data_IF_511824530566
#
_entry.id   IF_511824530566
#
_cell.length_a   1.000
_cell.length_b   1.000
_cell.length_c   1.000
_cell.angle_alpha   90.00
_cell.angle_beta   90.00
_cell.angle_gamma   90.00
#
_symmetry.space_group_name_H-M   'P 1'
#
loop_
_entity.id
_entity.type
_entity.pdbx_description
1 polymer ?
#
# COMPACT_ATOMS: atom_id res chain seq x y z
N UNK A 1 -17.81 13.07 5.69
CA UNK A 1 -16.82 12.62 6.71
C UNK A 1 -15.13 12.56 5.51
N UNK A 2 -14.38 13.31 6.00
CA UNK A 2 -13.13 13.19 4.82
C UNK A 2 -12.41 11.81 5.43
N UNK A 3 -10.99 11.58 4.80
CA UNK A 3 -10.44 10.55 4.55
C UNK A 3 -9.36 10.45 5.83
N UNK A 4 -9.52 11.64 6.40
CA UNK A 4 -8.17 11.60 7.62
C UNK A 4 -9.16 11.33 8.90
N UNK A 5 -10.26 11.54 8.42
CA UNK A 5 -10.90 11.49 9.66
C UNK A 5 -11.63 9.89 10.04
N UNK A 6 -11.73 9.45 8.58
CA UNK A 6 -12.03 7.78 8.29
C UNK A 6 -10.75 7.04 9.08
N UNK A 7 -9.64 7.22 8.76
CA UNK A 7 -8.26 7.00 9.07
C UNK A 7 -8.46 7.19 11.13
N UNK A 8 -8.88 8.39 11.01
CA UNK A 8 -8.62 8.37 13.05
C UNK A 8 -9.85 7.50 13.45
N UNK A 9 -10.88 7.40 13.12
CA UNK A 9 -12.02 6.33 13.73
C UNK A 9 -11.08 5.00 13.46
N UNK A 10 -10.71 4.30 12.31
CA UNK A 10 -9.92 3.30 12.11
C UNK A 10 -8.51 3.02 13.23
N UNK A 11 -8.25 4.09 13.82
CA UNK A 11 -6.64 4.25 14.71
C UNK A 11 -5.93 3.99 14.29
N UNK A 12 -5.60 4.85 12.73
CA UNK A 12 -4.71 5.08 11.93
C UNK A 12 -3.91 6.48 11.49
N UNK A 13 -2.91 6.88 11.44
CA UNK A 13 -2.22 8.03 11.07
C UNK A 13 -1.87 8.28 9.67
N UNK A 14 -2.23 9.30 8.50
CA UNK A 14 -2.04 9.25 7.25
C UNK A 14 -0.15 9.58 7.18
N UNK A 15 0.81 9.22 6.56
CA UNK A 15 2.43 9.43 7.24
C UNK A 15 2.42 10.28 5.99
N UNK A 16 3.39 11.43 6.22
CA UNK A 16 4.18 12.32 5.21
C UNK A 16 4.58 11.62 3.90
N UNK A 17 4.45 11.76 2.58
CA UNK A 17 4.93 10.62 2.02
C UNK A 17 6.68 10.47 1.72
N UNK A 18 6.77 9.04 1.41
CA UNK A 18 8.11 9.16 1.64
C UNK A 18 9.23 9.46 0.07
N UNK A 19 10.21 10.14 0.17
CA UNK A 19 11.22 9.82 -1.07
C UNK A 19 11.38 8.75 -1.19
N UNK A 20 11.63 9.06 -2.88
CA UNK A 20 11.73 7.32 -3.39
C UNK A 20 13.70 6.77 -3.01
N UNK A 21 13.73 5.91 -2.68
CA UNK A 21 15.31 5.15 -2.78
C UNK A 21 15.94 5.28 -3.42
N UNK A 22 15.71 5.58 -4.50
CA UNK A 22 16.41 5.33 -5.67
C UNK A 22 16.70 6.71 -6.87
N UNK A 23 17.28 6.60 -8.37
CA UNK A 23 16.97 6.80 -9.10
C UNK A 23 15.57 7.01 -9.85
N UNK A 24 14.82 7.16 -9.63
CA UNK A 24 13.15 7.41 -9.88
C UNK A 24 11.79 8.19 -8.53
N UNK A 25 10.92 8.35 -9.43
CA UNK A 25 10.05 9.37 -8.80
C UNK A 25 9.04 8.42 -7.68
N UNK A 26 8.43 9.01 -6.93
CA UNK A 26 7.32 8.31 -6.08
C UNK A 26 6.06 7.95 -6.73
N UNK A 27 5.61 8.66 -7.83
CA UNK A 27 4.66 8.43 -8.92
C UNK A 27 4.95 9.72 -10.23
N UNK A 28 4.19 8.95 -10.97
CA UNK A 28 4.04 9.77 -12.00
C UNK A 28 2.36 10.20 -12.59
N UNK A 29 1.59 10.89 -13.11
CA UNK A 29 1.00 11.33 -13.69
C UNK A 29 0.62 10.90 -15.17
N UNK A 30 0.09 10.57 -16.07
CA UNK A 30 -0.22 10.06 -17.40
C UNK A 30 -1.70 10.07 -17.63
N UNK A 31 -2.67 11.24 -18.65
CA UNK A 31 -3.54 10.77 -18.70
C UNK A 31 -4.53 10.46 -18.03
N UNK A 32 -4.55 11.38 -16.54
CA UNK A 32 -5.52 10.81 -15.90
C UNK A 32 -5.25 9.59 -14.67
N UNK A 33 -4.07 9.09 -14.97
CA UNK A 33 -3.93 8.07 -14.22
C UNK A 33 -2.82 8.35 -13.61
N UNK A 34 -2.43 7.87 -12.06
CA UNK A 34 -1.24 8.11 -11.60
C UNK A 34 -0.85 6.70 -11.36
N UNK A 35 0.14 6.53 -11.96
CA UNK A 35 1.34 4.92 -11.69
C UNK A 35 2.24 5.88 -9.91
N UNK A 36 2.02 4.75 -8.73
CA UNK A 36 3.10 5.17 -7.91
C UNK A 36 3.62 3.63 -7.87
N UNK A 37 5.21 4.45 -7.34
CA UNK A 37 5.73 3.50 -7.22
C UNK A 37 6.17 2.22 -6.04
N UNK A 38 6.45 1.48 -5.74
CA UNK A 38 5.87 0.28 -4.67
C UNK A 38 7.11 0.98 -3.34
N UNK A 39 5.40 0.62 -2.56
CA UNK A 39 5.62 1.49 -1.45
C UNK A 39 6.00 0.13 -0.14
N UNK A 40 6.89 0.39 0.65
CA UNK A 40 7.03 -0.54 1.78
C UNK A 40 6.21 -0.26 2.92
N UNK A 41 6.33 -1.23 4.09
CA UNK A 41 5.57 -1.10 5.07
C UNK A 41 6.59 -0.59 6.20
N UNK A 42 6.41 0.89 5.83
CA UNK A 42 7.84 1.55 6.63
C UNK A 42 6.64 2.63 7.59
N UNK A 43 6.77 2.29 8.51
CA UNK A 43 6.33 3.50 9.85
C UNK A 43 5.93 4.90 9.83
N UNK A 44 5.91 5.75 10.23
CA UNK A 44 4.99 6.95 10.32
C UNK A 44 6.77 7.81 11.07
N UNK A 45 7.15 7.02 12.34
CA UNK A 45 7.93 7.27 12.94
C UNK A 45 9.51 6.85 13.29
N UNK A 46 9.63 6.49 11.72
CA UNK A 46 10.57 5.67 10.96
C UNK A 46 10.79 4.34 11.50
N UNK A 47 11.86 3.34 10.52
CA UNK A 47 11.36 1.94 10.71
C UNK A 47 10.58 1.49 9.98
N UNK A 48 10.58 -0.39 10.03
CA UNK A 48 10.06 -0.96 8.94
C UNK A 48 9.36 -1.90 9.74
N UNK A 49 8.37 -2.97 8.88
CA UNK A 49 8.12 -4.25 9.16
C UNK A 49 8.81 -5.27 8.26
N UNK A 50 9.43 -5.53 9.12
CA UNK A 50 10.87 -6.78 8.26
C UNK A 50 10.60 -7.99 8.70
N UNK A 51 10.71 -9.19 7.58
CA UNK A 51 10.81 -10.65 7.81
C UNK A 51 10.36 -10.83 6.94
N UNK A 52 10.31 -12.58 6.95
CA UNK A 52 9.29 -13.19 5.91
C UNK A 52 8.15 -14.21 6.74
N UNK A 53 7.34 -13.92 5.96
CA UNK A 53 5.93 -15.03 6.22
C UNK A 53 6.74 -16.60 5.70
N UNK A 54 5.87 -17.31 6.15
CA UNK A 54 6.32 -18.65 6.80
C UNK A 54 7.78 -18.97 7.43
N UNK A 55 8.22 -18.31 7.80
CA UNK A 55 9.76 -17.77 9.02
C UNK A 55 9.29 -16.87 9.86
N UNK A 56 8.54 -17.29 11.18
CA UNK A 56 8.60 -16.61 12.24
C UNK A 56 7.63 -15.47 12.30
N UNK A 57 6.49 -14.92 10.87
CA UNK A 57 5.39 -14.00 11.09
C UNK A 57 4.47 -14.48 10.29
N UNK A 58 3.55 -14.50 11.10
CA UNK A 58 1.98 -15.14 10.44
C UNK A 58 1.53 -13.91 9.21
N UNK A 59 0.33 -14.72 9.28
CA UNK A 59 -0.56 -13.80 8.08
C UNK A 59 -0.86 -12.01 8.66
N UNK A 60 -1.23 -12.45 9.66
CA UNK A 60 -2.07 -11.07 10.70
C UNK A 60 -0.42 -10.17 10.89
N UNK A 61 0.87 -10.60 11.01
CA UNK A 61 1.81 -9.34 10.98
C UNK A 61 2.10 -9.20 9.61
N UNK A 62 1.98 -9.86 8.10
CA UNK A 62 1.83 -9.53 6.90
C UNK A 62 1.09 -8.54 6.39
N UNK A 63 -0.70 -9.02 6.97
CA UNK A 63 -1.57 -8.13 6.58
C UNK A 63 -1.62 -6.49 7.46
N UNK A 64 -0.69 -6.47 8.65
CA UNK A 64 -0.57 -4.96 9.27
C UNK A 64 0.88 -4.57 8.41
N UNK A 65 1.50 -5.13 7.92
CA UNK A 65 2.59 -4.74 6.80
C UNK A 65 2.10 -4.08 5.76
N UNK A 66 0.88 -4.74 5.22
CA UNK A 66 0.31 -4.59 3.57
C UNK A 66 -0.48 -2.85 4.19
N UNK A 67 -1.23 -3.17 5.04
CA UNK A 67 -1.64 -2.06 5.54
C UNK A 67 -0.77 -0.70 5.77
N UNK A 68 0.14 -0.71 6.53
CA UNK A 68 0.88 0.06 6.52
C UNK A 68 1.79 0.59 4.46
N UNK A 69 2.04 -0.75 3.89
CA UNK A 69 2.44 -0.20 2.69
C UNK A 69 1.38 1.05 2.24
N UNK A 70 -0.11 0.40 2.53
CA UNK A 70 -1.35 0.86 1.73
C UNK A 70 -1.65 2.58 2.14
N UNK A 71 -0.94 2.47 3.50
CA UNK A 71 -0.94 4.33 4.24
C UNK A 71 0.06 4.86 3.59
N UNK A 72 1.11 4.40 3.03
CA UNK A 72 2.35 5.27 2.29
C UNK A 72 1.80 5.71 1.20
N UNK A 73 1.16 4.31 0.05
CA UNK A 73 0.53 4.75 -1.30
C UNK A 73 -0.39 6.04 -0.80
N UNK A 74 -1.69 6.11 0.07
CA UNK A 74 -2.81 7.18 0.14
C UNK A 74 -1.88 8.04 0.42
N UNK A 75 -0.33 8.45 1.05
CA UNK A 75 0.25 9.41 1.45
C UNK A 75 0.75 9.81 -0.31
N UNK A 76 0.82 8.97 -0.70
CA UNK A 76 1.31 9.86 -2.39
C UNK A 76 0.58 9.72 -3.28
N UNK A 77 -0.76 9.07 -2.82
CA UNK A 77 -1.81 9.90 -3.67
C UNK A 77 -2.54 10.89 -3.28
N UNK A 78 -2.46 11.57 -1.79
CA UNK A 78 -2.60 12.73 -1.53
C UNK A 78 -1.87 13.79 -2.10
N UNK A 79 -0.41 13.56 -2.05
CA UNK A 79 0.43 14.94 -2.78
C UNK A 79 -0.08 14.72 -4.38
N UNK A 80 -0.46 13.76 -5.05
CA UNK A 80 -0.70 13.57 -6.56
C UNK A 80 -1.94 14.63 -6.75
N UNK A 81 -2.81 14.27 -5.35
CA UNK A 81 -4.26 14.76 -5.97
C UNK A 81 -4.24 16.50 -5.36
N UNK A 82 -2.90 16.85 -4.51
CA UNK A 82 -2.52 18.41 -4.16
C UNK A 82 -3.87 18.68 -2.51
N UNK A 83 -3.86 16.68 -1.89
CA UNK A 83 -4.81 16.75 -0.85
C UNK A 83 -6.24 16.93 -1.14
N UNK A 84 -6.64 17.16 -2.34
CA UNK A 84 -8.53 17.09 -2.57
C UNK A 84 -8.73 15.93 -3.54
N UNK A 85 -9.26 14.80 -2.15
CA UNK A 85 -9.55 13.43 -2.35
C UNK A 85 -10.71 13.48 -3.04
N UNK A 86 -11.60 14.08 -3.21
CA UNK A 86 -12.50 14.49 -4.83
C UNK A 86 -12.10 13.93 -5.80
N UNK A 87 -11.01 14.41 -6.16
CA UNK A 87 -10.04 14.12 -7.57
C UNK A 87 -9.84 12.66 -7.50
N UNK A 88 -10.09 11.64 -6.60
CA UNK A 88 -9.93 10.29 -6.76
C UNK A 88 -10.63 9.88 -7.10
N UNK A 89 -10.65 9.68 -8.20
CA UNK A 89 -11.87 8.58 -9.15
C UNK A 89 -11.73 7.18 -8.65
N UNK A 90 -10.81 6.76 -8.73
CA UNK A 90 -10.57 5.28 -7.86
C UNK A 90 -9.34 4.69 -7.86
N UNK A 91 -8.79 3.49 -7.41
CA UNK A 91 -8.34 2.68 -7.28
C UNK A 91 -8.23 1.91 -8.45
N UNK A 92 -7.36 1.51 -9.05
CA UNK A 92 -7.22 0.40 -10.39
C UNK A 92 -6.71 -0.47 -10.07
N UNK A 93 -5.70 -0.61 -9.93
CA UNK A 93 -4.69 -1.56 -9.86
C UNK A 93 -3.81 -1.77 -8.32
N UNK A 94 -3.65 -2.99 -7.45
CA UNK A 94 -2.68 -3.16 -6.70
C UNK A 94 -1.88 -4.40 -6.84
N UNK A 95 -0.74 -4.38 -7.08
CA UNK A 95 0.30 -5.45 -7.03
C UNK A 95 1.23 -5.34 -5.67
N UNK A 96 0.74 -6.77 -5.39
CA UNK A 96 1.55 -7.11 -3.37
C UNK A 96 2.60 -8.39 -3.88
N UNK A 97 3.91 -7.60 -3.72
CA UNK A 97 4.38 -8.95 -3.52
C UNK A 97 5.28 -9.11 -1.87
N UNK A 98 4.86 -10.23 -1.18
CA UNK A 98 4.98 -10.98 -0.29
C UNK A 98 6.51 -11.46 0.03
N UNK A 99 7.16 -10.81 0.53
CA UNK A 99 8.61 -11.96 0.93
C UNK A 99 8.07 -13.09 2.05
N UNK A 100 8.27 -14.00 1.77
CA UNK A 100 7.78 -15.55 1.65
C UNK A 100 8.51 -16.98 1.43
N UNK A 101 8.48 -17.44 2.25
CA UNK A 101 9.31 -18.92 2.71
C UNK A 101 8.26 -19.53 1.20
N UNK A 102 9.05 -20.56 -0.15
CA UNK A 102 8.47 -21.14 -0.95
C UNK A 102 7.30 -22.11 -0.90
N UNK A 103 6.94 -22.23 0.48
CA UNK A 103 5.52 -23.32 0.84
C UNK A 103 4.47 -22.26 1.31
N UNK A 104 4.90 -20.76 2.13
CA UNK A 104 3.81 -19.85 1.97
C UNK A 104 3.15 -20.04 0.97
N UNK A 105 1.97 -19.86 0.82
CA UNK A 105 0.77 -19.83 -0.11
C UNK A 105 -0.36 -18.74 0.32
N UNK A 106 -0.67 -18.18 1.59
CA UNK A 106 -1.64 -17.38 1.36
C UNK A 106 -1.08 -15.72 1.41
N UNK A 107 -0.71 -15.65 0.35
CA UNK A 107 -0.38 -14.11 -0.48
C UNK A 107 -1.51 -13.25 -0.54
N UNK A 108 -2.60 -13.89 -0.75
CA UNK A 108 -3.78 -13.00 -0.70
C UNK A 108 -4.09 -12.47 0.50
N UNK A 109 -4.68 -13.20 1.30
CA UNK A 109 -4.78 -12.94 2.55
C UNK A 109 -3.61 -12.01 3.55
N UNK A 110 -2.91 -11.74 3.31
CA UNK A 110 -1.77 -10.67 3.33
C UNK A 110 -2.42 -10.01 3.04
N UNK A 111 -2.12 -9.80 1.46
CA UNK A 111 -2.30 -8.65 0.55
C UNK A 111 -3.78 -7.68 0.95
N UNK A 112 -4.99 -8.41 1.54
CA UNK A 112 -6.45 -8.05 1.77
C UNK A 112 -6.03 -6.83 3.08
N UNK A 113 -5.16 -6.95 3.84
CA UNK A 113 -4.68 -5.79 4.46
C UNK A 113 -4.61 -4.80 4.30
N UNK A 114 -3.83 -4.28 2.52
CA UNK A 114 -4.05 -2.80 1.62
C UNK A 114 -5.40 -2.91 1.19
N UNK A 115 -5.87 -4.19 0.78
CA UNK A 115 -7.58 -3.92 -0.12
C UNK A 115 -8.41 -3.50 0.82
N UNK A 116 -8.47 -4.09 1.54
CA UNK A 116 -9.65 -4.46 2.87
C UNK A 116 -9.21 -2.30 3.10
N UNK A 117 -8.60 -1.89 4.07
CA UNK A 117 -7.93 -0.64 3.76
C UNK A 117 -8.94 0.64 2.73
N UNK A 118 -8.36 -0.11 1.48
CA UNK A 118 -8.92 0.75 0.42
C UNK A 118 -10.52 0.86 0.41
N UNK A 119 -10.89 -0.18 0.67
CA UNK A 119 -12.51 -0.44 0.42
C UNK A 119 -12.81 0.27 1.65
N UNK A 120 -12.32 0.25 2.80
CA UNK A 120 -13.25 0.81 4.47
C UNK A 120 -12.83 2.22 4.03
N UNK A 121 -12.20 3.15 3.24
CA UNK A 121 -11.76 4.33 2.80
C UNK A 121 -12.66 4.87 1.87
N UNK A 122 -13.05 4.10 0.85
CA UNK A 122 -13.59 4.99 -0.64
C UNK A 122 -14.80 4.19 -1.03
N UNK A 123 -15.03 2.85 -0.43
CA UNK A 123 -16.51 2.29 -0.50
C UNK A 123 -15.75 1.70 -2.32
N UNK A 124 -16.77 1.00 -3.27
CA UNK A 124 -17.23 0.88 -4.21
C UNK A 124 -15.80 1.20 -5.54
N UNK A 125 -15.20 2.78 -5.22
CA UNK A 125 -13.84 3.28 -5.88
C UNK A 125 -13.33 2.54 -5.27
N UNK A 126 -12.60 2.05 -3.89
CA UNK A 126 -11.65 1.41 -3.85
C UNK A 126 -11.42 -0.31 -3.95
N UNK A 127 -12.27 -0.23 -4.61
CA UNK A 127 -12.03 -2.24 -5.51
C UNK A 127 -11.64 -1.95 -6.31
N UNK A 128 -10.73 -2.68 -6.29
CA UNK A 128 -9.56 -3.09 -7.60
C UNK A 128 -8.99 -3.59 -7.83
N UNK A 129 -8.27 -4.30 -8.80
CA UNK A 129 -7.65 -5.15 -9.72
C UNK A 129 -6.22 -5.33 -9.03
N UNK A 130 -6.65 -6.72 -8.91
CA UNK A 130 -5.06 -7.23 -7.87
C UNK A 130 -4.22 -8.22 -8.53
N UNK A 131 -3.08 -8.58 -8.20
CA UNK A 131 -1.62 -9.90 -8.32
C UNK A 131 -1.22 -9.77 -6.69
N UNK A 132 -1.35 -10.95 -6.54
CA UNK A 132 -0.55 -10.69 -5.04
C UNK A 132 0.41 -12.54 -5.10
N UNK A 133 1.74 -12.56 -5.48
CA UNK A 133 2.59 -13.04 -5.44
C UNK A 133 3.82 -12.98 -4.10
N UNK A 134 4.30 -14.47 -4.11
CA UNK A 134 5.54 -14.31 -2.95
C UNK A 134 6.41 -13.86 -3.96
N UNK A 135 7.70 -13.11 -3.49
CA UNK A 135 9.13 -12.95 -3.83
C UNK A 135 10.12 -13.90 -2.62
N UNK A 136 11.22 -14.03 -3.84
CA UNK A 136 12.33 -14.65 -2.47
C UNK A 136 12.69 -13.71 -1.38
N UNK A 137 13.38 -12.43 -1.66
CA UNK A 137 13.49 -11.34 -0.82
C UNK A 137 12.72 -10.26 -1.76
N UNK A 138 12.76 -9.20 -0.54
CA UNK A 138 12.08 -7.52 -0.70
C UNK A 138 14.17 -6.52 0.11
N UNK A 139 13.81 -5.42 -0.90
CA UNK A 139 14.79 -4.58 -0.43
C UNK A 139 14.41 -4.25 1.13
N UNK A 140 15.86 -3.96 1.93
CA UNK A 140 15.98 -3.87 3.62
C UNK A 140 14.83 -4.83 4.00
N UNK A 141 14.20 -5.86 3.68
CA UNK A 141 14.09 -7.60 3.84
C UNK A 141 12.64 -6.97 4.43
N UNK A 142 12.17 -6.11 3.92
CA UNK A 142 10.43 -5.82 3.95
C UNK A 142 9.57 -7.04 3.98
N UNK A 143 8.52 -6.86 4.52
CA UNK A 143 7.71 -8.16 4.84
C UNK A 143 6.73 -8.01 3.32
N UNK A 144 6.29 -6.78 3.16
CA UNK A 144 5.41 -6.66 2.20
C UNK A 144 5.92 -5.21 1.23
N UNK A 145 5.86 -5.22 -0.48
CA UNK A 145 5.67 -4.17 -1.04
C UNK A 145 5.08 -3.87 -1.93
N UNK A 146 3.93 -2.75 -2.29
CA UNK A 146 2.88 -2.82 -3.05
C UNK A 146 2.51 -1.81 -4.13
N UNK A 147 2.97 -2.06 -5.42
CA UNK A 147 2.53 -0.14 -6.19
C UNK A 147 1.21 -0.22 -6.14
N UNK A 148 0.80 0.59 -7.19
CA UNK A 148 -0.81 1.55 -7.45
C UNK A 148 -0.55 1.53 -8.66
N UNK A 149 -1.86 1.60 -9.51
CA UNK A 149 -2.10 2.55 -9.92
C UNK A 149 -3.56 2.77 -9.82
N UNK A 150 -3.88 4.41 -9.76
CA UNK A 150 -5.26 5.17 -9.85
C UNK A 150 -5.59 6.02 -10.49
N UNK A 151 -6.50 5.96 -10.34
CA UNK A 151 -7.35 7.16 -11.44
C UNK A 151 -7.86 8.54 -10.70
N UNK A 152 -7.67 9.74 -11.39
CA UNK A 152 -7.76 11.55 -11.04
C UNK A 152 -8.34 12.11 -12.25
N UNK A 153 -8.78 12.97 -11.60
CA UNK A 153 -9.69 13.95 -12.43
C UNK A 153 -9.18 14.94 -12.57
#
# INVERSE_FOLDING_TARGET
>A
MTIEKKLEDLGLVLPDPKPPLGAYVPYIERDGLVFISGQGPVLAGGGAICGRLGDGLDIEDGARAAQLSALNILAQIRAAVGSDWQKLVRIVRLCGYVNATPDFTHHPAVVNGASELFVDLFGERGRHTRSAVGVASLPMDWVVEIDAIVEIS
#
